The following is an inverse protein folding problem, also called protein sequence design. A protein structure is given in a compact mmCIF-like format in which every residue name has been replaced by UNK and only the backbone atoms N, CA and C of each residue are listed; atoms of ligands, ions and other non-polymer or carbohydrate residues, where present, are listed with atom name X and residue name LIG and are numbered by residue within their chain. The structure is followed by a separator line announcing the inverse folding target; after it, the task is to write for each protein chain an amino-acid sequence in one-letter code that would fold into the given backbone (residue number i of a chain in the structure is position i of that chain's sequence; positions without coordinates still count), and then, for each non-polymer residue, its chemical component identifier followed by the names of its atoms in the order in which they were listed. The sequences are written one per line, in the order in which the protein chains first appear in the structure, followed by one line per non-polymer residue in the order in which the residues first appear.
data_IF_190892540395
#
_entry.id   IF_190892540395
#
_cell.length_a   1.000
_cell.length_b   1.000
_cell.length_c   1.000
_cell.angle_alpha   90.00
_cell.angle_beta   90.00
_cell.angle_gamma   90.00
#
_symmetry.space_group_name_H-M   'P 1'
#
loop_
_entity.id
_entity.type
_entity.pdbx_description
1 polymer ?
#
# COMPACT_ATOMS: atom_id res chain seq x y z
N UNK A 1 23.40 18.65 -17.23
CA UNK A 1 22.68 18.13 -16.99
C UNK A 1 21.86 18.08 -15.80
N UNK A 2 20.64 18.64 -14.88
CA UNK A 2 20.55 18.45 -13.34
C UNK A 2 20.21 16.79 -13.80
N UNK A 3 21.36 16.18 -12.33
CA UNK A 3 21.57 14.58 -12.52
C UNK A 3 19.98 14.32 -11.39
N UNK A 4 19.09 13.73 -11.44
CA UNK A 4 18.66 12.70 -10.76
C UNK A 4 19.27 11.40 -10.14
N UNK A 5 19.48 11.50 -9.35
CA UNK A 5 20.68 10.06 -8.72
C UNK A 5 19.86 8.66 -8.72
N UNK A 6 18.64 8.88 -8.22
CA UNK A 6 17.62 7.89 -8.16
C UNK A 6 15.84 8.33 -7.91
N UNK A 7 14.82 7.82 -8.30
CA UNK A 7 13.36 7.76 -7.90
C UNK A 7 12.67 6.87 -7.12
N UNK A 8 12.41 7.40 -6.01
CA UNK A 8 11.63 7.04 -4.66
C UNK A 8 10.01 6.08 -5.13
N UNK A 9 9.55 5.27 -4.78
CA UNK A 9 8.69 4.87 -5.06
C UNK A 9 8.19 3.90 -3.89
N UNK A 10 6.61 2.91 -3.77
CA UNK A 10 6.44 2.39 -2.83
C UNK A 10 5.09 1.89 -3.24
N UNK A 11 4.35 0.50 -2.57
CA UNK A 11 2.85 0.01 -2.31
C UNK A 11 2.35 0.15 -3.85
N UNK A 12 3.30 0.07 -4.94
CA UNK A 12 2.57 -0.44 -6.58
C UNK A 12 1.12 -1.22 -6.43
N UNK A 13 0.77 -2.06 -5.54
CA UNK A 13 -0.08 -3.36 -5.71
C UNK A 13 -0.66 -3.36 -7.09
N UNK A 14 0.64 -4.19 -7.92
CA UNK A 14 -0.03 -4.16 -9.18
C UNK A 14 -1.21 -5.13 -9.04
N UNK A 15 -1.97 -5.32 -9.93
CA UNK A 15 -3.20 -6.19 -9.97
C UNK A 15 -4.35 -5.82 -10.80
N UNK A 16 -4.47 -7.12 -11.03
CA UNK A 16 -5.87 -7.56 -12.89
C UNK A 16 -7.01 -7.39 -12.19
N UNK A 17 -7.59 -6.92 -11.40
CA UNK A 17 -8.78 -6.70 -11.23
C UNK A 17 -9.24 -5.39 -10.46
N UNK A 18 -10.11 -4.74 -11.05
CA UNK A 18 -10.60 -3.41 -10.66
C UNK A 18 -11.18 -3.32 -8.89
N UNK A 19 -10.48 -2.49 -8.32
CA UNK A 19 -11.19 -1.94 -7.30
C UNK A 19 -12.24 -1.88 -7.00
N UNK A 20 -13.17 -1.97 -5.84
CA UNK A 20 -15.09 -2.00 -5.93
C UNK A 20 -15.27 -0.05 -6.42
N UNK A 21 -14.08 0.64 -5.78
CA UNK A 21 -14.59 1.69 -6.05
C UNK A 21 -14.01 2.75 -6.96
N UNK A 22 -13.17 1.57 -8.01
CA UNK A 22 -12.76 2.37 -9.41
C UNK A 22 -14.01 2.14 -10.31
N UNK A 23 -14.00 3.02 -11.83
CA UNK A 23 -14.49 3.55 -12.39
C UNK A 23 -14.21 3.14 -13.91
N UNK A 24 -12.73 3.34 -13.79
CA UNK A 24 -11.72 3.59 -15.27
C UNK A 24 -11.38 2.29 -15.23
N UNK A 25 -10.79 1.86 -16.83
CA UNK A 25 -9.78 0.67 -17.05
C UNK A 25 -8.66 0.82 -15.95
N UNK A 26 -8.67 0.45 -15.13
CA UNK A 26 -7.82 -0.11 -13.78
C UNK A 26 -6.50 -0.45 -14.42
N UNK A 27 -6.34 -1.41 -15.14
CA UNK A 27 -5.30 -1.90 -15.52
C UNK A 27 -4.35 -0.97 -16.79
N UNK A 28 -4.94 -0.66 -17.28
CA UNK A 28 -4.41 0.88 -18.30
C UNK A 28 -4.07 2.00 -17.48
N UNK A 29 -4.51 2.21 -16.18
CA UNK A 29 -4.25 3.16 -15.40
C UNK A 29 -3.27 3.40 -15.04
N UNK A 30 -2.73 1.89 -13.93
CA UNK A 30 -1.30 1.63 -13.73
C UNK A 30 -0.30 1.36 -14.53
N UNK A 31 -0.70 1.06 -15.93
CA UNK A 31 0.25 1.07 -16.90
C UNK A 31 0.58 2.51 -17.00
N UNK A 32 -0.21 3.53 -17.56
CA UNK A 32 0.13 5.03 -17.78
C UNK A 32 0.93 5.29 -16.72
N UNK A 33 1.31 5.21 -15.29
CA UNK A 33 1.66 5.44 -14.11
C UNK A 33 3.02 4.71 -14.21
N UNK A 34 2.99 3.67 -14.68
CA UNK A 34 4.38 2.71 -14.72
C UNK A 34 5.24 3.32 -16.18
N UNK A 35 4.72 3.98 -16.81
CA UNK A 35 5.07 4.32 -18.03
C UNK A 35 5.87 6.00 -17.84
N UNK A 36 5.00 6.61 -17.18
CA UNK A 36 5.22 8.15 -16.82
C UNK A 36 6.93 7.95 -15.88
N UNK A 37 6.53 7.01 -14.97
CA UNK A 37 7.73 7.08 -13.98
C UNK A 37 8.84 6.04 -14.38
N UNK A 38 8.95 5.24 -15.71
CA UNK A 38 10.15 5.06 -16.66
C UNK A 38 10.26 5.77 -17.12
N UNK A 39 9.66 6.48 -18.04
CA UNK A 39 10.07 7.70 -18.68
C UNK A 39 11.05 8.56 -17.99
N UNK A 40 10.38 8.91 -16.85
CA UNK A 40 10.71 10.19 -16.26
C UNK A 40 13.10 9.32 -15.81
N UNK A 41 12.60 8.27 -14.85
CA UNK A 41 13.79 7.64 -14.71
C UNK A 41 14.99 7.23 -16.41
N UNK A 42 14.34 7.02 -17.03
CA UNK A 42 15.18 6.90 -18.50
C UNK A 42 15.39 8.12 -18.83
N UNK A 43 14.94 9.53 -18.85
CA UNK A 43 15.32 10.45 -19.33
C UNK A 43 16.63 11.09 -18.07
N UNK A 44 17.00 11.00 -16.78
CA UNK A 44 17.46 10.97 -15.92
C UNK A 44 18.63 9.88 -16.13
N UNK A 45 18.13 8.70 -16.85
CA UNK A 45 19.31 7.81 -17.05
C UNK A 45 19.78 7.39 -15.13
N UNK A 46 18.51 6.85 -13.74
CA UNK A 46 18.86 6.85 -12.77
C UNK A 46 17.37 5.37 -12.50
N UNK A 47 17.84 4.90 -11.46
CA UNK A 47 16.89 3.69 -11.10
C UNK A 47 15.73 3.64 -10.34
N UNK A 48 15.15 3.19 -10.27
CA UNK A 48 13.64 3.41 -9.72
C UNK A 48 13.68 2.32 -8.13
N UNK A 49 13.60 3.11 -6.90
CA UNK A 49 13.86 2.19 -5.92
C UNK A 49 12.52 2.26 -5.41
N UNK A 50 11.89 0.69 -5.19
CA UNK A 50 10.75 0.33 -4.40
C UNK A 50 10.16 -0.37 -3.05
N UNK A 51 10.40 0.69 -2.04
CA UNK A 51 9.83 0.04 -0.83
C UNK A 51 8.99 -0.84 -0.46
N UNK A 52 8.42 -1.63 -1.24
CA UNK A 52 7.85 -2.76 -1.17
C UNK A 52 6.43 -2.43 -1.75
N UNK A 53 5.54 -4.03 -1.20
CA UNK A 53 4.19 -4.15 -2.16
C UNK A 53 4.28 -3.41 -3.57
N UNK A 54 5.25 -4.27 -4.11
CA UNK A 54 5.27 -4.16 -5.59
C UNK A 54 4.08 -4.85 -5.93
N UNK A 55 3.13 -6.08 -5.75
CA UNK A 55 2.66 -6.41 -6.13
C UNK A 55 1.20 -6.70 -5.00
N UNK A 56 -0.39 -6.83 -6.21
CA UNK A 56 -1.08 -6.65 -4.42
C UNK A 56 -1.64 -8.01 -3.56
N UNK A 57 -1.16 -8.99 -4.51
CA UNK A 57 -0.61 -10.01 -4.14
C UNK A 57 0.18 -11.64 -4.62
N UNK A 58 0.66 -12.15 -3.50
CA UNK A 58 1.71 -12.79 -3.78
C UNK A 58 1.96 -13.72 -5.00
N UNK A 59 0.84 -14.56 -5.19
CA UNK A 59 0.26 -15.15 -6.56
C UNK A 59 -0.23 -14.22 -7.65
N UNK A 60 0.15 -14.42 -8.48
CA UNK A 60 -0.29 -13.62 -9.89
C UNK A 60 -0.74 -14.56 -11.02
N UNK A 61 -1.65 -14.32 -11.63
CA UNK A 61 -2.48 -15.23 -12.62
C UNK A 61 -1.73 -14.75 -13.81
N UNK A 62 -1.08 -16.22 -14.92
CA UNK A 62 -0.88 -15.95 -15.63
C UNK A 62 -1.25 -14.76 -16.90
N UNK A 63 -2.66 -14.11 -16.56
CA UNK A 63 -2.96 -12.77 -17.74
C UNK A 63 -1.93 -11.53 -17.23
N UNK A 64 -2.21 -11.72 -15.80
CA UNK A 64 -1.20 -10.61 -15.06
C UNK A 64 0.13 -10.34 -15.23
N UNK A 65 0.68 -11.55 -15.35
CA UNK A 65 2.08 -11.53 -15.78
C UNK A 65 2.82 -11.49 -16.96
N UNK A 66 1.92 -11.83 -18.22
CA UNK A 66 1.83 -11.77 -19.18
C UNK A 66 2.01 -10.16 -19.75
N UNK A 67 0.69 -10.07 -18.85
CA UNK A 67 0.60 -7.94 -19.28
C UNK A 67 1.79 -7.55 -19.05
N UNK A 68 2.61 -7.51 -17.47
CA UNK A 68 3.13 -6.98 -16.96
C UNK A 68 4.75 -6.98 -18.00
N UNK A 69 4.71 -8.43 -17.80
CA UNK A 69 6.46 -8.94 -18.61
C UNK A 69 6.18 -8.17 -19.73
N UNK A 70 5.12 -8.37 -20.83
CA UNK A 70 4.88 -7.53 -22.48
C UNK A 70 5.29 -6.48 -22.27
N UNK A 71 4.88 -5.66 -21.43
CA UNK A 71 4.62 -4.27 -21.44
C UNK A 71 5.85 -3.50 -21.02
N UNK A 72 6.98 -4.37 -20.03
CA UNK A 72 7.60 -4.02 -18.95
C UNK A 72 9.04 -4.35 -19.59
N UNK A 73 9.18 -5.26 -20.27
CA UNK A 73 10.33 -6.30 -20.25
C UNK A 73 11.41 -5.61 -21.43
N UNK A 74 10.98 -4.55 -22.03
CA UNK A 74 12.37 -3.47 -22.99
C UNK A 74 13.87 -3.43 -22.20
N UNK A 75 14.55 -4.01 -22.94
CA UNK A 75 16.46 -3.53 -22.61
C UNK A 75 16.26 -1.77 -21.99
N UNK A 76 15.90 -1.35 -22.47
CA UNK A 76 15.91 0.57 -22.48
C UNK A 76 14.96 1.03 -21.24
N UNK A 77 14.16 -0.09 -20.53
CA UNK A 77 13.68 0.03 -18.87
C UNK A 77 14.61 0.60 -18.48
N UNK A 78 14.09 1.91 -17.37
CA UNK A 78 15.58 1.86 -16.24
C UNK A 78 15.22 0.70 -15.41
N UNK A 79 16.04 0.32 -14.46
CA UNK A 79 16.49 -0.47 -13.45
C UNK A 79 15.34 -0.37 -12.08
N UNK A 80 14.54 -1.29 -12.26
CA UNK A 80 14.08 -1.37 -10.86
C UNK A 80 14.19 -2.25 -9.96
N UNK A 81 14.79 -1.24 -8.77
CA UNK A 81 14.95 -2.40 -7.51
C UNK A 81 14.33 -2.27 -6.82
N UNK A 82 13.50 -3.45 -6.02
CA UNK A 82 12.43 -3.78 -5.22
C UNK A 82 12.58 -4.37 -3.79
N UNK A 83 12.35 -3.67 -2.85
CA UNK A 83 12.37 -5.20 -1.67
C UNK A 83 10.89 -5.54 -1.79
N UNK A 84 10.46 -6.66 -0.71
CA UNK A 84 9.49 -7.14 -0.75
C UNK A 84 8.79 -6.23 0.28
N UNK A 85 7.30 -5.97 -0.26
CA UNK A 85 6.39 -5.83 1.15
C UNK A 85 5.70 -6.89 1.69
N UNK A 86 4.25 -7.03 2.51
CA UNK A 86 3.69 -8.12 2.71
C UNK A 86 2.94 -9.02 2.12
N UNK A 87 2.54 -7.67 0.80
CA UNK A 87 1.57 -8.41 0.02
C UNK A 87 2.14 -9.10 -1.66
N UNK A 88 4.17 -9.26 -0.86
CA UNK A 88 4.64 -9.34 -2.07
C UNK A 88 5.21 -11.23 -1.52
N UNK A 89 4.50 -11.66 -0.03
CA UNK A 89 5.32 -12.86 -0.09
C UNK A 89 4.15 -13.82 0.19
N UNK A 90 4.34 -15.30 -0.10
CA UNK A 90 3.68 -16.26 0.17
C UNK A 90 3.38 -16.08 1.74
N UNK A 91 2.51 -16.21 2.53
CA UNK A 91 2.34 -16.76 4.03
C UNK A 91 2.91 -15.76 4.54
N UNK A 92 3.63 -14.38 4.05
CA UNK A 92 4.23 -13.76 4.94
C UNK A 92 5.77 -13.88 4.94
N UNK A 93 6.14 -14.76 4.11
CA UNK A 93 7.63 -15.67 4.98
C UNK A 93 8.46 -15.06 3.30
N UNK A 94 9.77 -14.46 3.77
CA UNK A 94 10.74 -13.82 3.10
C UNK A 94 11.15 -14.89 2.43
N UNK A 95 11.53 -16.00 2.78
CA UNK A 95 12.18 -17.05 2.49
C UNK A 95 11.23 -17.71 0.71
N UNK A 96 10.11 -17.47 1.00
CA UNK A 96 9.48 -17.57 -0.06
C UNK A 96 9.14 -16.09 -1.10
N UNK A 97 9.98 -15.71 -1.28
CA UNK A 97 9.85 -14.41 -2.40
C UNK A 97 9.67 -14.96 -4.29
N UNK A 98 10.69 -16.09 -4.01
CA UNK A 98 10.49 -16.32 -5.60
C UNK A 98 9.42 -17.12 -6.03
N UNK A 99 9.30 -18.15 -5.10
CA UNK A 99 7.50 -18.68 -5.54
C UNK A 99 6.43 -17.90 -6.02
N UNK A 100 6.69 -16.14 -5.80
CA UNK A 100 5.48 -15.41 -5.61
C UNK A 100 5.93 -14.77 -7.16
N UNK A 101 4.86 -13.73 -7.44
CA UNK A 101 4.87 -13.08 -8.98
C UNK A 101 6.20 -11.76 -9.43
N UNK A 102 7.07 -11.77 -8.11
CA UNK A 102 7.92 -11.06 -8.18
C UNK A 102 9.04 -11.56 -8.15
N UNK A 103 8.76 -12.88 -7.88
CA UNK A 103 10.18 -13.97 -8.42
C UNK A 103 9.93 -14.16 -9.64
N UNK A 104 8.87 -14.34 -10.27
CA UNK A 104 9.36 -14.59 -11.93
C UNK A 104 8.95 -13.74 -12.49
N UNK A 105 8.88 -12.29 -11.53
CA UNK A 105 9.46 -10.90 -12.78
C UNK A 105 10.77 -10.91 -12.56
N UNK A 106 11.36 -10.75 -11.34
CA UNK A 106 12.91 -10.57 -11.45
C UNK A 106 13.82 -11.90 -12.13
N UNK A 107 13.32 -12.81 -12.73
CA UNK A 107 13.80 -14.25 -13.48
C UNK A 107 13.36 -13.62 -15.19
N UNK A 108 12.41 -12.93 -15.10
CA UNK A 108 11.62 -12.81 -16.67
C UNK A 108 11.94 -11.47 -17.08
N UNK A 109 12.67 -10.52 -16.12
CA UNK A 109 12.34 -8.82 -16.60
C UNK A 109 14.06 -9.06 -16.29
N UNK A 110 15.06 -8.49 -17.25
CA UNK A 110 16.21 -8.17 -17.25
C UNK A 110 16.35 -7.01 -16.38
N UNK A 111 15.65 -5.79 -16.11
CA UNK A 111 15.86 -4.97 -15.45
C UNK A 111 15.20 -4.48 -14.11
N UNK A 112 14.66 -5.89 -13.70
CA UNK A 112 13.93 -5.97 -12.63
C UNK A 112 14.32 -6.61 -11.48
N UNK A 113 14.88 -5.91 -10.17
CA UNK A 113 15.60 -6.62 -9.08
C UNK A 113 15.17 -6.92 -8.01
N UNK A 114 14.49 -8.01 -7.50
CA UNK A 114 14.49 -8.10 -5.75
C UNK A 114 15.38 -8.24 -5.07
N UNK A 115 15.49 -6.72 -4.48
CA UNK A 115 16.78 -6.94 -3.44
C UNK A 115 16.60 -7.50 -1.95
N UNK A 116 16.68 -8.34 -1.12
CA UNK A 116 16.77 -8.97 0.21
C UNK A 116 18.12 -8.87 0.94
N UNK A 117 19.31 -8.29 0.21
CA UNK A 117 20.21 -8.73 0.88
C UNK A 117 21.00 -6.90 0.69
N UNK A 118 22.06 -6.31 1.53
CA UNK A 118 22.35 -5.56 1.07
C UNK A 118 23.13 -5.33 0.25
N UNK A 119 23.77 -3.88 -0.80
CA UNK A 119 24.91 -4.25 -1.90
C UNK A 119 25.37 -2.67 -2.12
N UNK A 120 26.67 -2.57 -3.14
CA UNK A 120 26.92 -1.98 -3.32
C UNK A 120 26.15 -0.99 -4.89
N UNK A 121 25.44 -0.14 -5.12
CA UNK A 121 24.64 -0.04 -6.18
C UNK A 121 25.43 0.92 -6.98
N UNK A 122 26.56 1.35 -6.71
CA UNK A 122 27.53 1.91 -7.35
C UNK A 122 28.96 2.36 -6.04
N UNK A 123 30.17 3.18 -7.04
CA UNK A 123 31.01 3.23 -5.91
C UNK A 123 30.87 4.36 -4.86
N UNK A 124 29.61 4.88 -5.01
CA UNK A 124 29.11 6.17 -4.23
C UNK A 124 27.57 5.71 -2.94
N UNK A 125 26.79 4.85 -3.40
CA UNK A 125 25.55 4.79 -2.95
C UNK A 125 25.85 2.99 -2.52
N UNK A 126 25.41 3.14 -1.14
CA UNK A 126 25.11 1.52 -0.45
C UNK A 126 24.01 1.94 -0.15
N UNK A 127 22.85 -0.04 -0.71
CA UNK A 127 22.01 0.28 -0.04
C UNK A 127 21.50 -0.45 0.84
N UNK A 128 20.75 -0.90 1.85
CA UNK A 128 20.34 -1.76 3.19
C UNK A 128 19.21 -2.05 3.09
N UNK A 129 18.91 -3.12 2.69
CA UNK A 129 17.41 -3.29 2.48
C UNK A 129 16.79 -4.36 3.80
N UNK A 130 15.66 -4.03 4.06
CA UNK A 130 15.03 -4.11 5.05
C UNK A 130 13.14 -4.58 5.09
N UNK A 131 12.89 -5.92 4.32
CA UNK A 131 12.02 -6.25 3.72
C UNK A 131 11.18 -6.65 4.39
N UNK A 132 9.52 -6.81 4.57
CA UNK A 132 8.48 -7.14 4.87
C UNK A 132 8.80 -8.04 6.33
N UNK A 133 9.14 -7.68 7.78
CA UNK A 133 9.38 -8.39 8.56
C UNK A 133 10.77 -8.36 9.13
N UNK A 134 11.48 -7.75 8.53
CA UNK A 134 13.04 -7.20 9.14
C UNK A 134 12.83 -6.03 9.88
N UNK A 135 14.15 -6.23 10.74
CA UNK A 135 14.05 -4.58 11.46
C UNK A 135 15.23 -3.64 11.16
N UNK A 136 15.04 -2.55 10.79
CA UNK A 136 16.07 -1.29 10.45
C UNK A 136 17.62 -1.62 11.44
N UNK A 137 18.32 -2.01 11.04
CA UNK A 137 19.44 -1.86 12.20
C UNK A 137 20.51 -0.45 11.93
N UNK A 138 21.58 -0.52 12.69
CA UNK A 138 22.89 0.32 12.32
C UNK A 138 24.18 -0.72 11.84
N UNK A 139 24.73 -0.11 11.20
CA UNK A 139 25.52 -0.47 10.98
C UNK A 139 26.85 0.08 10.99
N UNK A 140 28.69 -0.41 11.55
CA UNK A 140 29.38 0.32 11.71
C UNK A 140 30.29 0.94 10.33
N UNK A 141 30.24 1.95 10.32
CA UNK A 141 30.49 2.58 9.01
C UNK A 141 32.18 2.22 8.35
N UNK A 142 31.52 2.05 7.29
CA UNK A 142 32.20 2.05 6.43
C UNK A 142 32.50 3.10 5.35
N UNK A 143 33.38 4.31 5.28
CA UNK A 143 33.94 5.13 4.94
C UNK A 143 33.19 5.79 3.42
N UNK A 144 32.86 6.79 3.56
CA UNK A 144 32.82 7.89 2.41
C UNK A 144 31.59 7.42 1.80
N UNK A 145 29.85 6.39 2.01
CA UNK A 145 29.33 6.43 1.08
C UNK A 145 28.15 6.96 1.58
N UNK A 146 27.15 7.12 0.94
CA UNK A 146 25.77 7.66 0.39
C UNK A 146 25.53 6.26 0.93
N UNK A 147 24.45 6.21 2.41
CA UNK A 147 23.47 4.83 2.67
C UNK A 147 22.18 5.46 2.68
N UNK A 148 21.35 4.56 2.08
CA UNK A 148 20.49 4.29 1.91
C UNK A 148 19.61 2.96 2.58
N UNK A 149 18.51 3.17 3.25
CA UNK A 149 17.68 2.48 4.26
C UNK A 149 16.67 1.91 2.96
N UNK A 150 16.52 1.10 2.06
CA UNK A 150 15.36 0.36 2.14
C UNK A 150 14.45 -0.20 3.07
N UNK A 151 12.72 0.45 3.92
CA UNK A 151 12.25 -0.58 4.46
C UNK A 151 10.95 -0.34 4.34
N UNK A 152 10.15 -1.94 4.74
CA UNK A 152 8.94 -2.19 4.63
C UNK A 152 8.10 -2.27 5.79
N UNK A 153 7.81 -0.89 5.96
CA UNK A 153 7.15 -0.96 7.77
C UNK A 153 6.42 0.19 7.68
N UNK A 154 5.40 0.19 8.67
CA UNK A 154 4.64 1.47 8.55
C UNK A 154 4.75 2.94 9.36
N UNK A 155 5.15 3.90 8.73
CA UNK A 155 6.18 4.88 9.18
C UNK A 155 4.92 5.68 8.91
N UNK A 156 4.87 6.71 9.86
CA UNK A 156 3.84 8.06 10.47
C UNK A 156 4.87 9.14 10.25
N UNK A 157 4.27 10.21 9.76
CA UNK A 157 4.76 11.50 9.78
C UNK A 157 4.47 12.54 11.15
N UNK A 158 3.35 12.38 11.34
CA UNK A 158 2.93 12.50 12.76
C UNK A 158 2.10 11.78 13.69
N UNK A 159 1.59 12.44 15.24
CA UNK A 159 0.84 11.49 16.38
C UNK A 159 -0.26 11.86 15.85
N UNK A 160 -0.48 12.79 15.37
CA UNK A 160 -2.09 13.16 14.16
C UNK A 160 -2.33 12.10 13.33
N UNK A 161 -1.49 11.36 13.04
CA UNK A 161 -1.78 10.68 11.32
C UNK A 161 -3.18 9.67 11.61
N UNK A 162 -4.10 9.29 11.22
CA UNK A 162 -4.87 8.53 11.40
C UNK A 162 -4.55 7.05 11.58
N UNK A 163 -4.30 6.15 12.48
CA UNK A 163 -4.20 4.79 12.41
C UNK A 163 -5.22 4.03 12.70
N UNK A 164 -5.23 3.06 12.14
CA UNK A 164 -5.94 1.75 12.03
C UNK A 164 -6.17 1.66 13.78
N UNK A 165 -7.01 0.91 14.18
CA UNK A 165 -7.35 0.48 15.91
C UNK A 165 -6.05 -0.38 15.96
N UNK A 166 -5.24 -0.23 17.01
CA UNK A 166 -4.36 -1.46 17.30
C UNK A 166 -2.95 -1.41 15.88
N UNK A 167 -3.22 -0.47 15.28
CA UNK A 167 -1.80 -0.48 14.35
C UNK A 167 -0.71 0.38 14.99
N UNK A 168 0.44 -0.71 14.82
CA UNK A 168 1.45 -0.21 15.55
C UNK A 168 2.66 0.72 14.52
N UNK A 169 2.68 1.78 14.52
CA UNK A 169 3.67 2.64 13.72
C UNK A 169 4.81 3.70 13.96
N UNK A 170 6.26 3.35 13.12
CA UNK A 170 6.93 4.33 13.69
C UNK A 170 6.74 5.52 13.34
N UNK A 171 7.56 6.69 13.86
CA UNK A 171 7.42 8.03 13.67
C UNK A 171 8.43 8.38 12.74
N UNK A 172 8.08 9.11 11.54
CA UNK A 172 9.70 9.16 10.70
C UNK A 172 11.13 10.13 11.08
N UNK A 173 10.62 11.07 11.81
CA UNK A 173 11.87 11.60 12.61
C UNK A 173 12.42 10.93 13.99
N UNK A 174 11.68 10.40 14.94
CA UNK A 174 12.34 9.34 15.46
C UNK A 174 12.91 8.26 15.16
N UNK A 175 12.47 7.97 13.65
CA UNK A 175 13.61 6.82 13.37
C UNK A 175 15.18 7.46 12.75
N UNK A 176 15.11 8.53 12.08
CA UNK A 176 15.93 9.31 11.59
C UNK A 176 16.91 9.44 12.98
N UNK A 177 16.56 9.87 13.58
CA UNK A 177 17.58 9.89 15.65
C UNK A 177 17.96 9.00 15.50
N UNK A 178 17.03 7.52 15.66
CA UNK A 178 17.83 6.13 15.97
C UNK A 178 18.68 6.06 14.84
N UNK A 179 18.05 5.93 13.52
CA UNK A 179 19.26 5.52 12.92
C UNK A 179 20.60 6.56 12.11
N UNK A 180 21.13 7.45 12.43
CA UNK A 180 21.89 8.46 12.23
C UNK A 180 22.76 7.77 11.06
N UNK A 181 23.06 6.53 10.92
CA UNK A 181 24.39 5.60 10.00
C UNK A 181 23.38 6.01 8.27
N UNK A 182 21.84 6.48 8.14
CA UNK A 182 21.61 6.95 6.70
C UNK A 182 21.15 8.01 6.61
N UNK A 183 21.22 8.35 5.16
CA UNK A 183 21.47 9.46 4.47
C UNK A 183 19.79 9.84 4.01
N UNK A 184 19.67 8.25 3.89
CA UNK A 184 18.58 8.30 3.27
C UNK A 184 17.45 6.79 3.65
N UNK A 185 16.19 7.49 4.28
CA UNK A 185 15.47 5.79 5.02
C UNK A 185 14.25 5.95 3.94
N UNK A 186 13.77 5.15 2.94
CA UNK A 186 12.61 4.88 2.07
C UNK A 186 11.76 3.74 2.32
N UNK A 187 10.65 4.86 2.66
CA UNK A 187 9.32 3.75 3.68
C UNK A 187 8.54 3.55 2.96
N UNK A 188 7.61 2.00 2.69
CA UNK A 188 6.68 1.82 2.34
C UNK A 188 5.51 1.16 2.93
N UNK A 189 4.11 0.45 3.05
CA UNK A 189 3.12 -0.29 3.54
C UNK A 189 2.15 0.84 4.28
N UNK A 190 2.86 2.34 4.32
CA UNK A 190 1.97 3.55 4.56
C UNK A 190 1.60 3.95 3.00
N UNK A 191 0.24 4.66 2.65
CA UNK A 191 -0.13 4.81 1.17
C UNK A 191 -0.62 6.50 1.32
N UNK A 192 -0.04 6.60 2.40
CA UNK A 192 0.58 8.45 2.33
C UNK A 192 1.51 8.59 1.72
N UNK A 193 1.23 9.67 0.64
CA UNK A 193 2.89 10.47 0.68
C UNK A 193 3.05 11.51 1.15
N UNK A 194 4.45 11.44 1.99
CA UNK A 194 5.31 12.80 2.18
C UNK A 194 6.73 12.25 2.40
N UNK A 195 7.63 13.56 3.17
CA UNK A 195 9.19 13.34 3.32
C UNK A 195 9.15 14.01 4.99
N UNK A 196 10.35 14.12 5.42
CA UNK A 196 10.36 13.96 6.75
C UNK A 196 12.11 14.56 6.68
N UNK A 197 12.56 15.96 6.95
CA UNK A 197 14.12 15.86 6.78
C UNK A 197 13.88 15.99 8.26
N UNK A 198 15.82 15.71 8.50
CA UNK A 198 16.15 15.83 10.03
C UNK A 198 18.23 15.80 9.51
N UNK A 199 18.07 17.02 9.89
CA UNK A 199 19.87 17.39 9.72
C UNK A 199 20.41 17.07 8.49
N UNK A 200 20.15 17.67 7.37
CA UNK A 200 20.34 16.92 6.02
C UNK A 200 19.59 15.73 5.61
N UNK A 201 19.82 14.92 6.43
CA UNK A 201 18.94 13.31 6.14
C UNK A 201 17.18 12.95 5.81
N UNK A 202 17.03 12.63 5.21
CA UNK A 202 15.69 12.24 4.74
C UNK A 202 15.15 11.07 4.97
N UNK A 203 13.73 10.80 5.88
CA UNK A 203 12.69 9.78 5.24
C UNK A 203 11.93 10.00 4.65
N UNK A 204 11.63 9.38 3.42
CA UNK A 204 10.79 9.44 2.24
C UNK A 204 9.79 8.41 1.97
N UNK A 205 8.68 8.53 2.41
CA UNK A 205 7.51 7.57 1.96
C UNK A 205 6.57 8.07 0.95
N UNK A 206 6.80 7.28 -0.54
CA UNK A 206 6.24 7.66 -1.64
C UNK A 206 4.86 7.35 -1.79
N UNK A 207 4.09 6.68 -0.37
CA UNK A 207 3.05 6.36 -0.94
C UNK A 207 2.29 5.39 -1.86
N UNK A 208 1.21 5.11 -1.78
CA UNK A 208 0.81 4.20 -3.12
C UNK A 208 0.73 4.83 -4.54
N UNK A 209 0.99 3.80 -5.31
CA UNK A 209 1.27 4.59 -6.86
C UNK A 209 -0.52 4.62 -7.16
N UNK A 210 -1.29 3.62 -6.64
CA UNK A 210 -2.64 3.93 -7.13
C UNK A 210 -3.39 4.45 -6.04
N UNK A 211 -4.74 5.19 -6.72
CA UNK A 211 -6.36 5.00 -5.63
C UNK A 211 -6.93 4.12 -5.89
N UNK A 212 -6.78 3.59 -4.50
CA UNK A 212 -7.69 1.78 -4.48
C UNK A 212 -8.59 1.58 -3.80
N UNK A 213 -9.24 2.94 -2.55
CA UNK A 213 -10.00 2.95 -1.76
C UNK A 213 -10.41 4.22 -2.03
N UNK A 214 -12.09 4.46 -1.37
CA UNK A 214 -12.93 5.69 -1.57
C UNK A 214 -12.54 6.64 -0.67
N UNK A 215 -11.59 6.76 0.36
CA UNK A 215 -10.76 7.40 0.98
C UNK A 215 -9.75 8.37 0.35
N UNK A 216 -9.52 7.57 -1.00
CA UNK A 216 -8.00 7.84 -1.44
C UNK A 216 -8.81 8.84 -2.38
N UNK A 217 -9.85 9.45 -2.38
CA UNK A 217 -10.81 10.33 -3.73
C UNK A 217 -9.83 11.54 -3.69
N UNK A 218 -9.55 12.43 -2.30
CA UNK A 218 -8.13 13.30 -2.63
C UNK A 218 -6.96 13.27 -2.50
N UNK A 219 -6.22 11.98 -2.43
CA UNK A 219 -4.86 11.40 -2.72
C UNK A 219 -4.39 11.92 -4.13
N UNK A 220 -3.06 12.37 -3.89
CA UNK A 220 -2.15 13.06 -4.97
C UNK A 220 -0.73 11.76 -5.37
N UNK A 221 -1.10 10.57 -6.12
CA UNK A 221 -0.07 9.70 -6.20
C UNK A 221 0.86 10.46 -6.59
N UNK A 222 2.06 10.35 -6.17
CA UNK A 222 3.77 10.74 -6.19
C UNK A 222 4.62 9.49 -6.55
N UNK A 223 5.57 10.11 -6.77
CA UNK A 223 7.62 9.35 -6.56
C UNK A 223 7.69 11.16 -6.19
N UNK A 224 9.28 10.75 -5.61
CA UNK A 224 10.00 11.38 -5.16
C UNK A 224 11.65 11.41 -6.22
N UNK A 225 11.99 12.20 -6.48
CA UNK A 225 13.52 12.57 -7.24
C UNK A 225 14.22 12.98 -6.10
N UNK A 226 15.44 12.14 -6.23
CA UNK A 226 16.53 12.48 -5.69
C UNK A 226 18.05 13.33 -5.99
N UNK A 227 18.49 14.42 -5.54
CA UNK A 227 19.75 14.16 -6.20
C UNK A 227 20.19 14.70 -5.09
N UNK A 228 21.37 13.71 -5.03
CA UNK A 228 22.31 13.55 -3.99
C UNK A 228 23.31 14.90 -3.96
N UNK A 229 23.77 15.24 -4.70
CA UNK A 229 25.07 16.02 -4.95
C UNK A 229 24.39 17.41 -4.23
N UNK A 230 22.98 18.06 -4.30
CA UNK A 230 22.19 19.08 -4.03
C UNK A 230 21.58 18.61 -2.75
N UNK A 231 21.35 17.33 -2.20
CA UNK A 231 20.74 17.05 -0.93
C UNK A 231 19.28 17.61 -1.01
N UNK A 232 18.58 17.18 -2.37
CA UNK A 232 17.18 17.62 -2.68
C UNK A 232 16.40 16.86 -2.67
N UNK A 233 15.14 16.79 -2.06
CA UNK A 233 13.88 15.53 -2.24
C UNK A 233 13.08 16.40 -2.89
N UNK A 234 12.51 15.78 -4.27
CA UNK A 234 11.52 16.65 -4.96
C UNK A 234 10.25 15.90 -4.99
N UNK A 235 9.12 16.36 -4.94
CA UNK A 235 7.72 15.54 -5.41
C UNK A 235 7.27 15.64 -6.68
N UNK A 236 7.11 14.26 -7.17
CA UNK A 236 6.78 14.45 -8.45
C UNK A 236 5.27 14.21 -8.15
N UNK A 237 4.32 14.70 -8.78
CA UNK A 237 2.84 13.91 -9.16
C UNK A 237 3.14 12.84 -10.59
N UNK A 238 1.93 12.10 -10.40
CA UNK A 238 1.69 11.06 -11.07
C UNK A 238 0.35 11.32 -11.83
N UNK A 239 0.12 11.34 -13.33
CA UNK A 239 -1.25 11.49 -13.78
C UNK A 239 -2.31 10.88 -12.81
N UNK A 240 -3.24 11.52 -13.00
CA UNK A 240 -4.73 11.02 -12.39
C UNK A 240 -6.03 11.55 -13.27
N UNK A 241 -6.62 10.09 -13.18
CA UNK A 241 -7.70 10.78 -14.08
C UNK A 241 -8.93 11.85 -13.47
N UNK A 242 -9.66 12.11 -13.37
CA UNK A 242 -10.60 13.20 -13.33
C UNK A 242 -11.53 11.73 -12.38
N UNK A 243 -12.73 11.59 -11.81
CA UNK A 243 -13.75 11.48 -10.85
C UNK A 243 -14.17 9.83 -11.42
N UNK A 244 -13.02 9.30 -11.32
CA UNK A 244 -13.05 7.37 -11.58
C UNK A 244 -13.27 7.27 -9.98
N UNK A 245 -13.06 7.66 -8.94
CA UNK A 245 -13.61 6.85 -7.66
C UNK A 245 -14.75 7.37 -6.83
N UNK A 246 -15.78 5.81 -7.03
CA UNK A 246 -17.06 5.71 -6.80
C UNK A 246 -16.84 6.08 -4.97
N UNK A 247 -18.18 6.26 -4.26
CA UNK A 247 -18.07 5.64 -2.68
C UNK A 247 -19.55 5.07 -3.22
N UNK A 248 -20.84 4.87 -4.13
CA UNK A 248 -21.50 4.09 -4.10
C UNK A 248 -21.93 2.83 -3.72
N UNK A 249 -20.61 1.62 -3.68
CA UNK A 249 -20.96 0.83 -2.55
C UNK A 249 -20.72 0.83 -1.25
N UNK A 250 -20.08 2.20 -0.79
CA UNK A 250 -20.17 2.42 0.86
C UNK A 250 -22.01 2.86 1.19
N UNK A 251 -22.55 3.58 0.08
CA UNK A 251 -23.61 4.37 0.14
C UNK A 251 -24.77 2.62 0.33
N UNK A 252 -24.70 1.75 -0.73
CA UNK A 252 -24.77 0.53 -0.80
C UNK A 252 -24.71 -0.21 0.65
N UNK A 253 -23.60 -0.65 0.75
CA UNK A 253 -23.61 -0.84 1.95
C UNK A 253 -24.69 -0.60 2.83
N UNK A 254 -24.35 1.02 3.47
CA UNK A 254 -24.90 0.73 4.24
C UNK A 254 -26.20 0.97 4.54
N UNK A 255 -26.99 1.23 3.20
CA UNK A 255 -27.91 1.16 3.31
C UNK A 255 -28.61 0.04 3.11
N UNK A 256 -27.95 -1.41 3.38
CA UNK A 256 -27.91 -2.67 3.79
C UNK A 256 -28.05 -3.01 5.09
N UNK A 257 -27.17 -2.70 5.31
CA UNK A 257 -27.10 -2.87 7.30
C UNK A 257 -28.02 -1.84 7.97
N UNK A 258 -28.24 -1.04 7.37
CA UNK A 258 -29.35 0.07 7.89
C UNK A 258 -30.88 -1.04 8.18
N UNK A 259 -31.49 -1.60 7.03
CA UNK A 259 -32.39 -2.62 6.95
C UNK A 259 -32.20 -3.89 7.64
N UNK A 260 -30.51 -4.05 7.55
CA UNK A 260 -30.72 -5.28 8.60
C UNK A 260 -30.78 -5.09 9.80
N UNK A 261 -30.52 -4.06 10.45
CA UNK A 261 -30.54 -3.37 11.66
C UNK A 261 -32.67 -3.16 12.06
N UNK A 262 -33.01 -2.41 10.93
CA UNK A 262 -34.26 -1.93 11.18
C UNK A 262 -34.93 -3.09 11.07
N UNK A 263 -34.62 -4.23 10.53
CA UNK A 263 -35.26 -5.91 10.73
C UNK A 263 -35.12 -6.64 11.85
N UNK A 264 -33.71 -6.51 12.68
CA UNK A 264 -33.21 -7.16 13.56
C UNK A 264 -34.26 -6.29 15.04
N UNK A 265 -34.40 -4.91 14.73
CA UNK A 265 -35.50 -4.09 15.91
C UNK A 265 -36.62 -4.61 15.83
N UNK A 266 -37.15 -4.55 14.56
CA UNK A 266 -38.69 -5.40 14.15
C UNK A 266 -38.97 -6.66 14.89
N UNK A 267 -37.79 -7.46 14.63
CA UNK A 267 -37.61 -8.96 15.33
C UNK A 267 -37.95 -8.65 16.86
N UNK A 268 -37.06 -8.05 17.64
CA UNK A 268 -37.04 -8.00 18.25
C UNK A 268 -38.31 -7.28 19.82
N UNK A 269 -38.64 -6.73 18.66
CA UNK A 269 -40.05 -5.58 18.87
C UNK A 269 -41.29 -6.40 18.72
N UNK A 270 -40.89 -7.89 18.38
CA UNK A 270 -42.02 -8.66 17.61
C UNK A 270 -42.07 -10.02 18.75
N UNK A 271 -41.13 -10.14 19.18
CA UNK A 271 -40.25 -11.08 20.06
C UNK A 271 -40.25 -10.30 21.80
N UNK A 272 -41.09 -9.56 21.95
CA UNK A 272 -41.47 -9.17 23.35
C UNK A 272 -42.85 -10.32 23.74
N UNK A 273 -42.75 -11.23 22.91
CA UNK A 273 -43.57 -12.16 23.02
C UNK A 273 -42.74 -13.45 24.42
N UNK A 274 -43.29 -12.77 25.85
CA UNK A 274 -42.64 -13.74 26.89
C UNK A 274 -42.62 -15.25 26.62
N UNK A 275 -41.65 -16.27 26.88
CA UNK A 275 -41.79 -17.56 26.80
C UNK A 275 -42.70 -18.26 27.97
N UNK A 276 -43.43 -17.49 28.25
CA UNK A 276 -44.43 -18.00 29.15
C UNK A 276 -45.78 -18.27 28.73
N UNK A 277 -46.12 -19.37 28.46
CA UNK A 277 -47.34 -19.63 28.02
C UNK A 277 -48.69 -19.49 27.99
N UNK A 278 -48.52 -19.49 29.78
CA UNK A 278 -50.04 -18.89 30.16
C UNK A 278 -50.03 -17.23 30.19
N UNK A 279 -49.14 -16.33 30.09
CA UNK A 279 -49.55 -15.43 29.64
C UNK A 279 -49.58 -14.89 28.21
N UNK A 280 -49.23 -15.63 27.46
CA UNK A 280 -49.48 -15.64 25.69
C UNK A 280 -51.02 -16.29 25.51
N UNK A 281 -51.75 -17.16 26.15
CA UNK A 281 -52.55 -17.88 26.16
C UNK A 281 -53.54 -16.61 26.83
N UNK A 282 -53.52 -16.15 28.04
CA UNK A 282 -54.02 -14.88 28.48
C UNK A 282 -54.26 -13.75 27.94
N UNK A 283 -53.47 -13.71 26.75
CA UNK A 283 -53.45 -12.52 25.93
C UNK A 283 -54.42 -12.86 24.77
N UNK A 284 -53.58 -14.35 24.55
CA UNK A 284 -54.85 -14.53 23.38
C UNK A 284 -56.39 -14.71 23.43
N UNK A 285 -56.88 -14.71 24.38
CA UNK A 285 -58.14 -15.33 25.07
C UNK A 285 -58.99 -13.50 25.42
N UNK A 286 -57.80 -12.89 26.23
CA UNK A 286 -58.40 -11.16 25.77
C UNK A 286 -58.28 -10.67 24.57
N UNK A 287 -57.35 -10.80 23.62
CA UNK A 287 -57.90 -10.28 22.06
C UNK A 287 -58.63 -10.69 21.04
N UNK A 288 -59.13 -12.35 21.54
CA UNK A 288 -60.15 -12.66 20.83
C UNK A 288 -61.72 -12.73 21.34
N UNK A 289 -61.92 -12.27 22.37
CA UNK A 289 -62.72 -11.98 23.42
C UNK A 289 -63.47 -13.64 23.62
N UNK A 290 -62.38 -14.72 23.84
CA UNK A 290 -62.92 -16.14 23.89
C UNK A 290 -64.33 -16.06 24.93
N UNK A 291 -64.91 -16.76 24.90
CA UNK A 291 -66.35 -16.77 26.44
C UNK A 291 -65.45 -17.47 27.61
N UNK A 292 -65.73 -17.09 29.05
CA UNK A 292 -65.55 -17.86 29.86
C UNK A 292 -65.22 -19.14 30.46
N UNK A 293 -66.58 -19.92 29.50
CA UNK A 293 -66.85 -21.01 29.75
C UNK A 293 -65.60 -21.75 28.51
N UNK A 294 -64.69 -21.41 27.44
CA UNK A 294 -63.42 -21.82 27.25
C UNK A 294 -62.06 -21.85 27.73
N UNK A 295 -62.25 -20.72 28.69
CA UNK A 295 -61.02 -20.70 29.71
C UNK A 295 -60.52 -22.00 30.58
#
# INVERSE_FOLDING_TARGET
CMGIDFLVSADWHIRGDRPVCRTDDYMEAQQKKIEFISNLAGFHDCPILVAGDFGHRPMWGDRLLNWFISRNSKVERPHIIAICGQHDLPNHRLDKWEEAGVGVLSKSIENFEVAHNDFNYDNRIQIHTYPYGEKIQCFTESARKINIAMVHQMVIKSQDDKLWHDQKADHAKRLLRKFPCYDYILSGDNHQSFVVEHEGRYLINAGSLMRMSANQIGDLPSVYSVDIRKNSVERVYLPIEKDVISREHIDVAKKRDDRIDSFVNRLNESYDIDFDFEKNLEEFFTKNKVNEKTK
#
